data_IF_685915292688
#
_entry.id   IF_685915292688
#
_cell.length_a   1.000
_cell.length_b   1.000
_cell.length_c   1.000
_cell.angle_alpha   90.00
_cell.angle_beta   90.00
_cell.angle_gamma   90.00
#
_symmetry.space_group_name_H-M   'P 1'
#
loop_
_entity.id
_entity.type
_entity.pdbx_description
1 polymer ?
#
# COMPACT_ATOMS: atom_id res chain seq x y z
N UNK A 1 7.80 3.62 20.31
CA UNK A 1 7.11 3.86 19.38
C UNK A 1 6.66 2.90 18.74
N UNK A 2 5.37 2.85 18.87
CA UNK A 2 4.51 1.47 18.33
C UNK A 2 4.62 1.24 17.07
N UNK A 3 5.03 0.39 16.35
CA UNK A 3 4.93 0.18 14.97
C UNK A 3 4.37 -1.21 14.24
N UNK A 4 3.89 -0.84 13.35
CA UNK A 4 2.32 -1.66 13.37
C UNK A 4 3.63 -2.86 11.86
N UNK A 5 3.33 -4.12 12.20
CA UNK A 5 4.17 -4.78 11.24
C UNK A 5 3.07 -5.46 9.69
N UNK A 6 3.57 -4.80 8.50
CA UNK A 6 2.63 -4.97 7.38
C UNK A 6 3.58 -6.52 7.21
N UNK A 7 2.26 -7.19 6.57
CA UNK A 7 2.36 -8.00 6.07
C UNK A 7 1.80 -8.59 4.50
N UNK A 8 3.03 -9.12 3.84
CA UNK A 8 2.44 -8.73 2.42
C UNK A 8 2.26 -10.41 1.95
N UNK A 9 0.89 -10.38 1.43
CA UNK A 9 0.19 -11.71 0.09
C UNK A 9 1.83 -11.81 -1.00
N UNK A 10 1.30 -12.60 -1.33
CA UNK A 10 1.60 -13.42 -2.65
C UNK A 10 2.01 -12.38 -3.91
N UNK A 11 0.95 -11.81 -3.94
CA UNK A 11 0.56 -11.19 -5.05
C UNK A 11 1.16 -9.82 -4.80
N UNK A 12 1.36 -9.15 -3.42
CA UNK A 12 0.89 -8.22 -2.86
C UNK A 12 3.11 -7.98 -3.40
N UNK A 13 3.49 -8.89 -2.93
CA UNK A 13 5.07 -9.65 -2.86
C UNK A 13 5.62 -8.92 -4.79
N UNK A 14 4.79 -9.47 -5.85
CA UNK A 14 5.06 -9.61 -7.06
C UNK A 14 4.71 -8.37 -7.68
N UNK A 15 3.81 -7.79 -7.44
CA UNK A 15 3.32 -6.44 -7.42
C UNK A 15 4.60 -5.36 -6.56
N UNK A 16 4.87 -5.56 -5.92
CA UNK A 16 6.16 -4.88 -5.93
C UNK A 16 7.35 -4.75 -6.38
N UNK A 17 7.91 -6.21 -6.45
CA UNK A 17 8.95 -6.36 -7.42
C UNK A 17 8.71 -5.93 -8.82
N UNK A 18 7.54 -5.84 -9.64
CA UNK A 18 7.23 -6.12 -10.82
C UNK A 18 7.29 -3.91 -10.83
N UNK A 19 7.33 -3.46 -10.07
CA UNK A 19 7.30 -2.01 -9.45
C UNK A 19 8.94 -1.34 -9.28
N UNK A 20 9.92 -2.21 -8.92
CA UNK A 20 10.78 -2.33 -8.41
C UNK A 20 12.12 -2.58 -9.70
N UNK A 21 11.52 -3.11 -10.40
CA UNK A 21 12.27 -3.65 -11.56
C UNK A 21 11.59 -2.90 -13.12
N UNK A 22 10.35 -1.71 -12.69
CA UNK A 22 10.55 -1.36 -13.83
C UNK A 22 10.64 0.19 -13.64
N UNK A 23 11.59 0.66 -14.46
CA UNK A 23 12.22 2.42 -14.00
C UNK A 23 11.03 3.49 -14.43
N UNK A 24 10.41 2.76 -15.24
CA UNK A 24 8.89 4.05 -15.89
C UNK A 24 8.53 4.25 -14.70
N UNK A 25 8.08 3.16 -13.73
CA UNK A 25 7.18 3.05 -12.84
C UNK A 25 7.35 3.83 -11.42
N UNK A 26 9.34 4.49 -11.31
CA UNK A 26 10.07 4.84 -9.85
C UNK A 26 8.88 6.06 -9.42
N UNK A 27 8.16 6.76 -9.89
CA UNK A 27 7.61 7.33 -8.91
C UNK A 27 6.04 6.91 -8.19
N UNK A 28 5.44 5.41 -8.86
CA UNK A 28 4.85 4.83 -8.37
C UNK A 28 5.30 3.94 -7.18
N UNK A 29 6.70 3.39 -7.42
CA UNK A 29 7.67 2.85 -6.41
C UNK A 29 7.70 3.59 -4.93
N UNK A 30 8.35 5.10 -4.94
CA UNK A 30 8.32 5.84 -4.16
C UNK A 30 7.18 5.86 -3.43
N UNK A 31 5.90 6.39 -3.89
CA UNK A 31 4.37 6.34 -3.38
C UNK A 31 4.26 5.36 -2.64
N UNK A 32 4.59 4.28 -3.35
CA UNK A 32 4.05 3.06 -2.05
C UNK A 32 5.02 2.67 -0.88
N UNK A 33 6.41 2.57 -1.34
CA UNK A 33 7.28 2.72 -0.41
C UNK A 33 7.13 4.16 0.81
N UNK A 34 6.38 5.12 0.97
CA UNK A 34 6.05 5.98 1.11
C UNK A 34 4.74 5.83 2.04
N UNK A 35 3.55 4.90 1.29
CA UNK A 35 2.74 5.13 2.00
C UNK A 35 3.25 3.63 3.21
N UNK A 36 3.93 2.48 2.84
CA UNK A 36 4.23 1.53 3.80
C UNK A 36 4.26 2.19 5.14
N UNK A 37 5.34 3.12 5.21
CA UNK A 37 6.21 3.98 6.09
C UNK A 37 5.07 4.20 7.30
N UNK A 38 3.97 5.18 6.22
CA UNK A 38 3.34 5.48 6.79
C UNK A 38 2.34 4.41 7.91
N UNK A 39 1.86 3.86 7.03
CA UNK A 39 1.22 2.30 7.46
C UNK A 39 1.83 2.04 8.66
N UNK A 40 3.26 1.43 8.19
CA UNK A 40 3.91 0.81 9.95
C UNK A 40 3.92 2.02 11.26
N UNK A 41 3.67 3.04 10.63
CA UNK A 41 3.83 4.53 12.18
C UNK A 41 2.90 4.57 12.67
N UNK A 42 1.68 5.13 11.46
CA UNK A 42 0.10 5.44 11.57
C UNK A 42 -0.67 4.71 10.91
N UNK A 43 -1.24 3.51 11.01
CA UNK A 43 -2.66 3.11 9.65
C UNK A 43 -3.69 4.18 9.45
N UNK A 44 -3.54 4.99 10.50
CA UNK A 44 -4.63 6.74 10.65
C UNK A 44 -4.17 7.83 10.19
N UNK A 45 -3.07 7.89 9.82
CA UNK A 45 -1.70 8.98 9.76
C UNK A 45 -2.73 9.72 8.16
N UNK A 46 -3.37 10.88 8.34
CA UNK A 46 -3.80 11.81 7.81
C UNK A 46 -3.73 11.96 6.55
N UNK A 47 -2.43 11.91 6.45
CA UNK A 47 -1.58 12.06 4.77
C UNK A 47 -2.09 10.27 3.73
N UNK A 48 -2.93 9.87 4.85
CA UNK A 48 -3.26 8.52 3.83
C UNK A 48 -4.73 8.25 3.46
N UNK A 49 -5.38 9.07 3.98
CA UNK A 49 -6.85 9.45 3.85
C UNK A 49 -7.32 7.92 3.73
N UNK A 50 -6.89 6.87 4.27
CA UNK A 50 -7.63 5.81 4.51
C UNK A 50 -9.05 5.89 5.06
N UNK A 51 -9.91 4.51 3.79
CA UNK A 51 -11.42 4.69 4.00
C UNK A 51 -11.41 2.67 4.57
N UNK A 52 -12.93 2.35 4.74
CA UNK A 52 -12.93 1.25 5.08
C UNK A 52 -13.42 0.79 4.21
N UNK A 53 -13.00 -0.22 3.46
CA UNK A 53 -12.97 -0.38 2.03
C UNK A 53 -14.37 -1.43 2.59
N UNK A 54 -15.47 -1.29 1.69
CA UNK A 54 -16.49 -1.77 1.37
C UNK A 54 -17.02 -2.52 -0.21
N UNK A 55 -17.14 -4.19 0.03
CA UNK A 55 -17.16 -4.12 -1.69
C UNK A 55 -18.24 -4.22 -1.51
N UNK A 56 -19.27 -3.24 -2.40
CA UNK A 56 -20.69 -3.21 -3.01
C UNK A 56 -20.41 -3.98 -4.27
N UNK A 57 -21.24 -5.66 -4.31
CA UNK A 57 -21.21 -6.11 -5.04
C UNK A 57 -22.90 -5.68 -5.60
N UNK A 58 -22.91 -5.24 -7.14
CA UNK A 58 -23.93 -4.92 -7.65
C UNK A 58 -24.47 -5.99 -8.36
N UNK A 59 -25.77 -6.48 -7.94
CA UNK A 59 -26.47 -7.59 -8.47
C UNK A 59 -26.92 -6.43 -10.47
N UNK A 60 -26.09 -7.77 -11.22
CA UNK A 60 -26.83 -7.22 -12.62
C UNK A 60 -28.51 -6.82 -12.73
#
# INVERSE_FOLDING_TARGET
MMTFKILFTIQASKDLEELENNKGLEKRLKAVRKTLVYLQANPRHPSLNTHKYKSVKGHN
#
